data_IF_514785828822
#
_entry.id   IF_514785828822
#
_cell.length_a   1.000
_cell.length_b   1.000
_cell.length_c   1.000
_cell.angle_alpha   90.00
_cell.angle_beta   90.00
_cell.angle_gamma   90.00
#
_symmetry.space_group_name_H-M   'P 1'
#
loop_
_entity.id
_entity.type
_entity.pdbx_description
1 polymer ?
#
# COMPACT_ATOMS: atom_id res chain seq x y z
N UNK A 1 -10.55 54.01 21.85
CA UNK A 1 -9.91 52.84 20.84
C UNK A 1 -9.44 51.62 21.46
N UNK A 2 -10.29 51.05 21.39
CA UNK A 2 -10.23 49.79 21.92
C UNK A 2 -9.42 48.73 21.40
N UNK A 3 -8.45 48.23 21.78
CA UNK A 3 -7.61 46.92 21.45
C UNK A 3 -8.27 45.81 21.88
N UNK A 4 -8.71 45.05 20.81
CA UNK A 4 -9.41 43.47 21.00
C UNK A 4 -7.59 42.89 20.80
N UNK A 5 -7.37 41.80 21.63
CA UNK A 5 -6.25 41.05 21.91
C UNK A 5 -7.03 39.67 21.14
N UNK A 6 -6.43 38.90 20.28
CA UNK A 6 -7.00 37.95 19.46
C UNK A 6 -5.86 37.19 20.20
N UNK A 7 -6.59 36.41 21.29
CA UNK A 7 -5.97 34.91 22.08
C UNK A 7 -5.72 33.72 20.71
N UNK A 8 -5.09 33.47 20.16
CA UNK A 8 -4.33 32.48 19.31
C UNK A 8 -4.44 31.05 20.04
N UNK A 9 -5.48 30.17 19.97
CA UNK A 9 -5.28 29.42 20.29
C UNK A 9 -4.83 28.18 19.27
N UNK A 10 -3.21 28.40 19.73
CA UNK A 10 -2.38 26.87 18.61
C UNK A 10 -3.00 25.67 19.10
N UNK A 11 -3.54 24.68 18.66
CA UNK A 11 -3.66 23.40 18.47
C UNK A 11 -2.89 22.71 17.52
N UNK A 12 -1.51 22.00 18.98
CA UNK A 12 -0.62 21.45 18.68
C UNK A 12 -1.21 20.05 18.12
N UNK A 13 -0.61 20.11 17.22
CA UNK A 13 -0.95 18.66 16.23
C UNK A 13 -0.23 17.43 17.01
N UNK A 14 0.06 17.07 18.01
CA UNK A 14 0.38 15.79 18.55
C UNK A 14 0.84 14.83 17.63
N UNK A 15 1.65 14.75 16.28
CA UNK A 15 1.83 13.96 15.72
C UNK A 15 2.16 12.13 15.97
N UNK A 16 0.72 11.19 15.84
CA UNK A 16 1.26 9.72 16.57
C UNK A 16 2.51 9.28 16.54
N UNK A 17 3.17 9.40 17.36
CA UNK A 17 4.85 8.37 18.23
C UNK A 17 4.05 7.02 17.80
N UNK A 18 4.70 6.14 16.51
CA UNK A 18 5.42 5.54 16.53
C UNK A 18 5.51 4.70 17.96
N UNK A 19 4.56 4.01 18.63
CA UNK A 19 5.30 3.47 19.75
C UNK A 19 5.86 2.86 19.93
N UNK A 20 7.52 3.11 20.51
CA UNK A 20 8.25 1.63 20.47
C UNK A 20 7.94 0.57 21.15
N UNK A 21 8.13 -0.38 20.54
CA UNK A 21 7.76 -2.16 21.29
C UNK A 21 8.54 -2.12 22.24
N UNK A 22 8.23 -1.77 24.00
CA UNK A 22 9.01 -1.81 24.88
C UNK A 22 8.15 -2.50 26.00
N UNK A 23 8.70 -2.83 26.98
CA UNK A 23 8.39 -3.66 27.94
C UNK A 23 8.52 -2.47 28.79
N UNK A 24 6.43 -2.95 29.46
CA UNK A 24 5.74 -2.11 30.18
C UNK A 24 6.26 -2.03 31.48
N UNK A 25 6.89 -3.31 32.11
CA UNK A 25 7.44 -3.08 33.44
C UNK A 25 8.93 -3.50 33.12
N UNK A 26 9.97 -2.96 34.02
CA UNK A 26 11.44 -3.36 34.11
C UNK A 26 11.73 -4.80 34.43
N UNK A 27 10.90 -5.31 34.97
CA UNK A 27 10.79 -7.17 35.58
C UNK A 27 10.87 -7.58 34.18
N UNK A 28 10.54 -7.32 33.14
CA UNK A 28 9.76 -8.74 32.01
C UNK A 28 11.11 -9.33 31.75
N UNK A 29 11.97 -8.63 31.32
CA UNK A 29 13.27 -9.46 31.41
C UNK A 29 13.96 -11.20 31.86
N UNK A 30 13.54 -9.99 33.52
CA UNK A 30 14.31 -11.04 34.50
C UNK A 30 12.80 -12.61 34.38
N UNK A 31 12.01 -11.75 34.19
CA UNK A 31 10.70 -12.68 34.12
C UNK A 31 10.61 -13.91 33.09
N UNK A 32 10.67 -14.11 32.11
CA UNK A 32 10.90 -14.33 30.41
C UNK A 32 12.38 -14.92 30.54
N UNK A 33 13.26 -14.80 31.18
CA UNK A 33 14.47 -15.48 31.50
C UNK A 33 14.81 -16.52 32.55
N UNK A 34 13.49 -16.23 33.41
CA UNK A 34 13.13 -17.22 34.46
C UNK A 34 12.44 -18.52 33.83
N UNK A 35 11.25 -18.19 33.17
CA UNK A 35 10.58 -18.71 32.78
C UNK A 35 9.96 -18.35 31.25
N UNK A 36 10.59 -19.08 30.33
CA UNK A 36 10.28 -18.91 28.64
C UNK A 36 9.07 -18.88 28.35
N UNK A 37 8.13 -20.47 28.94
CA UNK A 37 6.79 -20.31 29.14
C UNK A 37 5.80 -19.01 29.53
N UNK A 38 6.27 -18.50 30.54
CA UNK A 38 5.51 -17.16 30.81
C UNK A 38 4.94 -16.01 29.93
N UNK A 39 5.48 -15.72 28.80
CA UNK A 39 4.80 -15.35 27.73
C UNK A 39 4.01 -16.02 27.18
N UNK A 40 2.88 -17.24 27.56
CA UNK A 40 2.18 -18.09 26.68
C UNK A 40 0.56 -17.94 28.11
N UNK A 41 1.94 -18.49 29.03
CA UNK A 41 0.70 -18.88 30.63
C UNK A 41 0.11 -17.50 31.48
N UNK A 42 1.02 -16.79 31.13
CA UNK A 42 0.58 -15.46 31.82
C UNK A 42 0.26 -14.37 31.48
N UNK A 43 -0.86 -13.95 31.20
CA UNK A 43 -1.42 -13.00 30.47
C UNK A 43 -1.19 -11.66 30.87
N UNK A 44 -0.69 -11.47 32.06
CA UNK A 44 -0.23 -10.16 32.24
C UNK A 44 1.10 -9.73 31.51
N UNK A 45 2.04 -11.05 31.40
CA UNK A 45 3.18 -11.01 31.16
C UNK A 45 3.11 -10.76 29.48
N UNK A 46 2.14 -11.42 29.06
CA UNK A 46 1.98 -11.36 27.17
C UNK A 46 1.85 -10.04 26.81
N UNK A 47 1.19 -9.15 27.86
CA UNK A 47 0.26 -7.82 27.91
C UNK A 47 1.63 -6.46 28.00
N UNK A 48 2.52 -6.55 28.68
CA UNK A 48 3.36 -6.04 29.34
C UNK A 48 4.27 -5.86 29.14
N UNK A 49 5.19 -7.51 28.44
CA UNK A 49 6.25 -7.64 27.96
C UNK A 49 6.67 -8.03 27.17
N UNK A 50 6.24 -7.15 25.89
CA UNK A 50 5.92 -7.06 24.64
C UNK A 50 7.65 -7.69 24.08
N UNK A 51 8.31 -6.47 24.58
CA UNK A 51 10.16 -6.51 23.59
C UNK A 51 10.38 -7.88 24.28
N UNK A 52 10.13 -8.52 25.58
CA UNK A 52 10.87 -9.25 25.85
C UNK A 52 10.01 -11.11 25.58
N UNK A 53 8.84 -10.70 25.47
CA UNK A 53 8.41 -11.88 24.93
C UNK A 53 8.51 -12.11 23.41
N UNK A 54 9.04 -11.00 22.63
CA UNK A 54 9.47 -11.22 21.38
C UNK A 54 8.13 -11.20 20.44
N UNK A 55 7.72 -10.27 21.26
CA UNK A 55 5.72 -10.13 20.18
C UNK A 55 5.96 -8.55 19.72
N UNK A 56 7.24 -7.95 19.66
CA UNK A 56 6.96 -6.95 18.83
C UNK A 56 6.77 -7.04 17.37
N UNK A 57 5.53 -6.17 17.32
CA UNK A 57 5.68 -5.78 15.55
C UNK A 57 6.80 -5.89 15.07
N UNK A 58 6.85 -7.05 13.79
CA UNK A 58 8.31 -7.13 13.22
C UNK A 58 8.47 -5.28 12.20
N UNK A 59 9.07 -4.80 12.64
CA UNK A 59 9.20 -3.39 12.20
C UNK A 59 10.09 -3.40 10.97
N UNK A 60 9.55 -3.90 9.84
CA UNK A 60 10.53 -4.24 8.17
C UNK A 60 10.71 -2.38 7.98
N UNK A 61 12.04 -2.51 8.02
CA UNK A 61 12.94 -0.99 7.85
C UNK A 61 12.07 -0.74 6.50
N UNK A 62 11.98 -1.07 5.36
CA UNK A 62 11.68 -0.94 4.40
C UNK A 62 10.07 -0.14 4.56
N UNK A 63 8.78 -0.38 5.26
CA UNK A 63 7.62 0.49 5.37
C UNK A 63 8.21 2.04 6.53
N UNK A 64 9.30 1.87 7.27
CA UNK A 64 9.62 3.57 8.30
C UNK A 64 9.32 4.20 7.57
N UNK A 65 8.23 4.86 7.26
CA UNK A 65 7.91 6.22 6.75
C UNK A 65 9.14 7.40 7.35
N UNK A 66 9.76 7.33 8.21
CA UNK A 66 10.94 8.14 8.74
C UNK A 66 12.18 8.40 7.85
N UNK A 67 12.30 7.31 6.87
CA UNK A 67 13.39 7.30 6.03
C UNK A 67 12.93 7.64 4.23
N UNK A 68 11.88 8.32 4.16
CA UNK A 68 11.00 8.60 3.23
C UNK A 68 11.89 10.00 2.42
N UNK A 69 12.13 10.06 1.29
CA UNK A 69 12.02 11.30 0.45
C UNK A 69 10.87 12.03 1.08
N UNK A 70 11.76 13.77 1.38
CA UNK A 70 10.74 14.47 1.52
C UNK A 70 9.27 14.94 0.13
N UNK A 71 9.86 14.75 -1.07
CA UNK A 71 8.93 14.68 -2.16
C UNK A 71 7.80 13.44 -2.28
N UNK A 72 8.14 12.22 -1.10
CA UNK A 72 7.16 11.09 -1.13
C UNK A 72 6.40 11.46 -0.20
N UNK A 73 6.50 12.23 0.45
CA UNK A 73 5.55 12.99 1.94
C UNK A 73 3.75 12.83 1.47
N UNK A 74 3.56 12.91 0.58
CA UNK A 74 2.13 13.20 0.48
C UNK A 74 1.69 11.85 -0.28
N UNK A 75 2.78 10.95 -0.55
CA UNK A 75 2.03 9.20 -0.60
C UNK A 75 2.48 8.45 0.76
N UNK A 76 2.72 9.07 1.65
CA UNK A 76 3.28 8.30 2.54
C UNK A 76 2.63 7.19 3.00
N UNK A 77 0.83 7.49 2.97
CA UNK A 77 0.37 6.29 3.53
C UNK A 77 -0.32 5.32 2.62
N UNK A 78 0.49 5.07 1.49
CA UNK A 78 0.69 3.99 0.12
C UNK A 78 1.85 2.99 1.07
N UNK A 79 2.71 3.64 1.79
CA UNK A 79 3.35 2.80 2.05
C UNK A 79 2.91 1.29 3.02
N UNK A 80 3.68 0.20 3.11
CA UNK A 80 3.06 -0.72 3.72
C UNK A 80 2.44 -1.90 2.75
N UNK A 81 2.23 -3.11 3.47
CA UNK A 81 1.82 -4.79 2.78
C UNK A 81 -0.23 -4.69 2.76
N UNK A 82 -0.48 -4.73 1.42
CA UNK A 82 -1.91 -4.73 1.42
C UNK A 82 -2.55 -5.80 0.81
N UNK A 83 -3.64 -6.38 1.75
CA UNK A 83 -3.99 -7.70 0.94
C UNK A 83 -5.62 -7.44 1.06
N UNK A 84 -6.14 -7.92 0.04
CA UNK A 84 -7.44 -8.15 -0.28
C UNK A 84 -7.77 -9.65 -0.53
N UNK A 85 -8.62 -10.37 0.54
CA UNK A 85 -8.97 -11.99 0.62
C UNK A 85 -9.87 -12.05 -0.03
N UNK A 86 -10.25 -12.77 -1.30
CA UNK A 86 -11.54 -13.26 -1.67
C UNK A 86 -12.26 -11.70 -1.94
N UNK A 87 -11.46 -10.49 -1.56
CA UNK A 87 -12.31 -9.12 -2.02
C UNK A 87 -12.56 -8.52 -3.24
N UNK A 88 -11.41 -9.16 -4.30
CA UNK A 88 -11.18 -8.65 -5.35
C UNK A 88 -12.25 -9.38 -6.06
N UNK A 89 -12.66 -8.94 -7.54
CA UNK A 89 -13.75 -9.00 -8.49
C UNK A 89 -13.39 -8.70 -9.53
N UNK A 90 -13.20 -9.42 -10.66
CA UNK A 90 -12.82 -9.45 -12.12
C UNK A 90 -14.09 -9.12 -13.16
N UNK A 91 -14.37 -8.57 -13.77
CA UNK A 91 -15.62 -8.32 -14.37
C UNK A 91 -15.20 -8.13 -15.88
N UNK A 92 -15.47 -9.18 -16.98
CA UNK A 92 -14.77 -7.97 -18.68
C UNK A 92 -16.41 -9.19 -19.46
N UNK A 93 -16.13 -8.64 -20.39
CA UNK A 93 -16.76 -9.27 -21.98
C UNK A 93 -16.84 -10.51 -22.20
N UNK A 94 -15.40 -10.55 -22.22
CA UNK A 94 -14.95 -12.17 -22.56
C UNK A 94 -14.74 -13.37 -21.35
N UNK A 95 -14.69 -12.76 -20.46
CA UNK A 95 -14.25 -13.70 -19.69
C UNK A 95 -15.49 -13.82 -17.91
N UNK A 96 -15.63 -15.28 -17.48
CA UNK A 96 -16.39 -15.17 -16.71
C UNK A 96 -16.02 -14.29 -15.29
N UNK A 97 -17.41 -13.79 -14.71
CA UNK A 97 -17.47 -12.96 -13.48
C UNK A 97 -16.35 -13.88 -12.27
N UNK A 98 -15.68 -13.31 -12.13
CA UNK A 98 -14.80 -14.45 -10.72
C UNK A 98 -14.53 -13.46 -9.17
N UNK A 99 -14.22 -14.21 -7.95
CA UNK A 99 -13.69 -13.85 -6.87
C UNK A 99 -11.83 -13.81 -7.42
N UNK A 100 -11.33 -12.88 -6.53
CA UNK A 100 -9.60 -13.10 -6.16
C UNK A 100 -9.42 -12.52 -5.42
N UNK A 101 -7.86 -13.07 -4.67
CA UNK A 101 -7.45 -12.44 -3.89
C UNK A 101 -5.74 -11.42 -4.12
N UNK A 102 -5.63 -10.51 -3.73
CA UNK A 102 -4.17 -10.15 -4.35
C UNK A 102 -3.84 -9.22 -3.21
N UNK A 103 -2.06 -9.55 -3.12
CA UNK A 103 -1.55 -8.70 -2.02
C UNK A 103 -0.50 -7.76 -2.78
N UNK A 104 -0.71 -6.07 -2.63
CA UNK A 104 0.33 -5.18 -3.11
C UNK A 104 1.10 -5.04 -1.91
N UNK A 105 2.52 -4.85 -2.36
CA UNK A 105 3.69 -4.36 -0.65
C UNK A 105 3.73 -2.74 -1.86
N UNK A 106 4.48 -1.97 -1.22
CA UNK A 106 4.44 -0.92 -1.33
C UNK A 106 5.52 -0.27 -0.54
N UNK A 107 7.14 -0.01 -0.93
CA UNK A 107 7.86 -0.40 0.35
C UNK A 107 8.81 0.92 -0.09
N UNK A 108 10.05 1.00 0.72
CA UNK A 108 10.83 2.53 0.50
C UNK A 108 11.89 1.91 0.11
N UNK A 109 12.88 1.87 -1.10
CA UNK A 109 13.71 0.88 -1.41
C UNK A 109 15.19 1.41 -0.25
N UNK A 110 16.18 0.67 -0.92
CA UNK A 110 17.46 0.48 0.16
C UNK A 110 17.83 1.78 -0.43
N UNK A 111 18.78 2.66 0.53
CA UNK A 111 19.87 3.86 -0.47
C UNK A 111 19.01 5.20 -0.16
N UNK A 112 19.77 5.96 0.46
CA UNK A 112 20.10 7.22 0.47
C UNK A 112 19.55 8.24 -0.96
N UNK A 113 18.28 9.07 -0.65
CA UNK A 113 17.90 10.08 -2.10
C UNK A 113 16.99 9.38 -2.78
N UNK A 114 16.63 7.98 -3.02
CA UNK A 114 15.56 7.33 -4.08
C UNK A 114 14.43 8.39 -4.05
N UNK A 115 13.85 8.99 -5.07
CA UNK A 115 12.79 9.58 -5.04
C UNK A 115 11.18 8.53 -5.49
N UNK A 116 11.49 7.24 -5.28
CA UNK A 116 10.32 6.23 -6.04
C UNK A 116 10.15 5.28 -4.76
N UNK A 117 9.29 4.81 -4.89
CA UNK A 117 8.91 3.42 -4.06
C UNK A 117 8.83 2.86 -4.64
N UNK A 118 8.95 2.00 -4.44
CA UNK A 118 9.13 0.14 -4.76
C UNK A 118 7.81 -0.71 -4.75
N UNK A 119 6.84 -1.04 -6.07
CA UNK A 119 5.67 -1.14 -6.11
C UNK A 119 5.82 -3.15 -6.40
N UNK A 120 4.48 -3.72 -6.13
CA UNK A 120 4.59 -4.91 -6.44
C UNK A 120 3.03 -5.35 -5.65
N UNK A 121 2.53 -6.28 -6.98
CA UNK A 121 1.15 -6.81 -6.82
C UNK A 121 1.02 -8.44 -6.81
N UNK A 122 0.17 -9.54 -6.52
CA UNK A 122 0.54 -10.60 -6.78
C UNK A 122 -0.76 -11.22 -6.70
N UNK A 123 -1.80 -11.49 -7.50
CA UNK A 123 -2.89 -11.77 -8.20
C UNK A 123 -3.25 -13.54 -7.89
N UNK A 124 -4.47 -13.51 -7.09
CA UNK A 124 -4.55 -15.43 -7.00
C UNK A 124 -5.62 -16.28 -7.11
N UNK A 125 -6.34 -16.76 -7.70
CA UNK A 125 -7.55 -17.63 -7.56
C UNK A 125 -8.01 -18.04 -6.41
N UNK A 126 -9.17 -18.65 -5.97
CA UNK A 126 -9.65 -18.93 -4.54
C UNK A 126 -8.92 -20.24 -4.14
N UNK A 127 -8.06 -21.10 -5.64
CA UNK A 127 -7.30 -22.18 -5.52
C UNK A 127 -5.95 -22.04 -5.83
N UNK A 128 -5.37 -20.83 -5.09
CA UNK A 128 -4.46 -20.36 -5.37
C UNK A 128 -3.63 -20.62 -6.04
N UNK A 129 -3.87 -20.14 -7.63
CA UNK A 129 -3.08 -20.54 -8.76
C UNK A 129 -2.95 -19.05 -9.40
N UNK A 130 -2.12 -18.37 -9.44
CA UNK A 130 -1.09 -17.65 -10.45
C UNK A 130 -1.99 -16.83 -11.23
N UNK A 131 -2.77 -15.77 -11.37
CA UNK A 131 -3.29 -15.00 -11.97
C UNK A 131 -3.01 -13.92 -12.75
N UNK A 132 -2.30 -12.72 -11.81
CA UNK A 132 -1.38 -12.29 -12.35
C UNK A 132 -0.58 -11.05 -11.21
N UNK A 133 0.79 -10.59 -11.90
CA UNK A 133 1.71 -10.03 -11.13
C UNK A 133 1.87 -9.03 -11.53
N UNK A 134 2.47 -7.87 -11.00
CA UNK A 134 3.17 -6.60 -10.94
C UNK A 134 4.14 -6.53 -10.62
N UNK A 135 4.92 -6.01 -11.01
CA UNK A 135 6.40 -5.09 -10.54
C UNK A 135 6.69 -3.55 -10.99
N UNK A 136 7.06 -2.55 -9.90
CA UNK A 136 7.30 -1.42 -10.81
C UNK A 136 7.69 -0.16 -9.62
N UNK A 137 7.27 1.12 -9.97
CA UNK A 137 7.84 2.21 -8.90
C UNK A 137 6.97 3.21 -8.92
N UNK A 138 6.30 3.92 -7.92
CA UNK A 138 5.91 4.93 -7.56
C UNK A 138 6.52 6.28 -7.06
N UNK A 139 6.46 7.35 -8.12
CA UNK A 139 7.23 8.53 -7.70
C UNK A 139 5.92 9.67 -8.17
N UNK A 140 6.56 11.07 -7.35
CA UNK A 140 5.54 12.21 -7.42
C UNK A 140 6.76 13.09 -8.45
N UNK A 141 6.13 13.81 -9.40
CA UNK A 141 6.69 14.48 -10.17
C UNK A 141 6.78 15.70 -9.86
N UNK A 142 7.84 16.61 -9.01
CA UNK A 142 8.21 17.29 -8.14
C UNK A 142 7.37 18.54 -8.77
N UNK A 143 7.19 19.07 -7.16
CA UNK A 143 6.81 20.01 -7.05
C UNK A 143 5.17 20.16 -7.70
N UNK A 144 4.53 19.07 -7.56
CA UNK A 144 3.32 18.90 -8.46
C UNK A 144 2.48 17.77 -7.17
N UNK A 145 1.06 17.55 -7.53
CA UNK A 145 0.66 16.44 -6.63
C UNK A 145 0.53 15.35 -7.98
N UNK A 146 1.26 15.16 -8.78
CA UNK A 146 0.76 14.25 -10.04
C UNK A 146 1.51 12.79 -9.06
N UNK A 147 0.89 11.89 -9.63
CA UNK A 147 1.63 10.41 -8.95
C UNK A 147 2.11 9.83 -10.40
N UNK A 148 3.06 8.94 -10.30
CA UNK A 148 3.24 8.09 -11.33
C UNK A 148 3.51 6.93 -11.22
N UNK A 149 3.13 5.84 -11.40
CA UNK A 149 3.08 4.57 -11.10
C UNK A 149 3.58 4.01 -12.70
N UNK A 150 4.84 3.05 -12.82
CA UNK A 150 5.29 2.55 -13.74
C UNK A 150 5.48 0.75 -13.26
N UNK A 151 4.42 0.03 -14.55
CA UNK A 151 4.47 -1.16 -14.23
C UNK A 151 5.14 -2.40 -15.14
N UNK A 152 5.75 -3.48 -14.98
CA UNK A 152 5.85 -4.44 -15.53
C UNK A 152 5.29 -5.85 -15.75
N UNK A 153 4.36 -6.09 -16.10
CA UNK A 153 3.27 -6.98 -15.91
C UNK A 153 3.57 -8.76 -16.26
N UNK A 154 3.12 -9.76 -15.33
CA UNK A 154 3.66 -10.98 -15.88
C UNK A 154 2.94 -11.60 -17.22
N UNK A 155 1.96 -10.65 -17.83
CA UNK A 155 1.22 -11.32 -18.98
C UNK A 155 2.30 -10.42 -20.13
N UNK A 156 3.14 -9.89 -19.73
CA UNK A 156 4.11 -9.20 -20.84
C UNK A 156 3.61 -7.79 -21.03
N UNK A 157 3.26 -6.97 -20.27
CA UNK A 157 2.25 -5.64 -20.74
C UNK A 157 3.60 -4.77 -19.65
N UNK A 158 3.44 -3.39 -20.17
CA UNK A 158 4.76 -2.36 -19.35
C UNK A 158 3.71 -1.32 -19.54
N UNK A 159 3.66 -0.40 -18.40
CA UNK A 159 2.38 0.93 -18.34
C UNK A 159 3.10 1.84 -17.91
N UNK A 160 3.38 3.06 -17.98
CA UNK A 160 3.14 4.46 -17.32
C UNK A 160 1.93 4.99 -16.97
N UNK A 161 1.65 5.03 -16.10
CA UNK A 161 0.06 5.61 -16.01
C UNK A 161 0.57 7.30 -14.71
N UNK A 162 -0.17 8.01 -15.36
CA UNK A 162 -0.18 9.14 -14.56
C UNK A 162 -1.19 9.90 -14.07
N UNK A 163 -1.28 10.52 -13.17
CA UNK A 163 -2.82 11.11 -12.42
C UNK A 163 -2.47 12.13 -11.25
N UNK A 164 -3.24 12.99 -11.15
CA UNK A 164 -3.42 13.53 -9.86
C UNK A 164 -3.78 13.04 -8.65
N UNK A 165 -3.36 13.56 -7.62
CA UNK A 165 -3.92 12.69 -6.25
C UNK A 165 -4.75 14.50 -5.10
N UNK A 166 -5.91 13.72 -5.10
CA UNK A 166 -6.84 14.35 -4.75
C UNK A 166 -6.97 14.14 -3.37
N UNK A 167 -6.45 15.06 -1.80
CA UNK A 167 -7.06 13.49 -0.87
C UNK A 167 -6.31 12.68 -0.47
N UNK A 168 -7.25 11.89 -0.85
CA UNK A 168 -6.83 10.36 -0.33
C UNK A 168 -7.11 9.40 -1.87
N UNK A 169 -7.92 10.01 -2.89
CA UNK A 169 -7.83 9.50 -3.99
C UNK A 169 -6.21 10.00 -5.01
N UNK A 170 -6.60 8.99 -5.91
CA UNK A 170 -5.34 9.07 -6.97
C UNK A 170 -5.72 8.46 -8.09
N UNK A 171 -5.92 9.24 -9.10
CA UNK A 171 -6.71 8.56 -11.05
C UNK A 171 -5.15 8.44 -11.50
N UNK A 172 -5.13 7.63 -11.44
CA UNK A 172 -3.65 7.01 -12.70
C UNK A 172 -4.83 6.89 -14.15
N UNK A 173 -3.97 7.80 -15.35
CA UNK A 173 -4.58 7.00 -16.58
C UNK A 173 -3.41 6.75 -16.96
N UNK A 174 -3.55 5.67 -18.21
CA UNK A 174 -2.40 5.57 -19.34
C UNK A 174 -2.03 6.44 -19.84
N UNK A 175 -0.69 7.13 -19.65
CA UNK A 175 0.47 7.84 -20.90
C UNK A 175 0.88 7.09 -21.49
N UNK A 176 1.65 5.44 -21.39
CA UNK A 176 2.96 4.99 -22.19
C UNK A 176 2.27 3.30 -22.33
N UNK A 177 1.82 2.40 -22.94
CA UNK A 177 2.30 1.09 -23.06
C UNK A 177 3.75 0.67 -23.91
N UNK A 178 4.06 -0.44 -23.65
CA UNK A 178 4.45 -1.33 -23.93
C UNK A 178 4.33 -3.02 -24.05
N UNK A 179 4.06 -3.55 -24.97
CA UNK A 179 4.35 -4.93 -24.68
C UNK A 179 5.59 -6.09 -25.46
N UNK A 180 5.08 -6.73 -25.02
CA UNK A 180 5.92 -8.09 -25.83
C UNK A 180 6.17 -8.38 -26.97
N UNK A 181 6.81 -9.04 -27.95
CA UNK A 181 5.51 -9.18 -29.33
C UNK A 181 4.98 -10.61 -29.21
N UNK A 182 5.27 -11.41 -28.61
CA UNK A 182 4.47 -12.46 -28.56
C UNK A 182 3.43 -12.90 -27.51
N UNK A 183 2.97 -11.43 -26.80
CA UNK A 183 1.57 -11.43 -26.15
C UNK A 183 0.48 -11.80 -26.85
N UNK A 184 -0.51 -12.25 -26.52
CA UNK A 184 -1.83 -12.73 -27.15
C UNK A 184 -3.31 -11.89 -26.76
N UNK A 185 -2.54 -11.47 -25.71
CA UNK A 185 -3.79 -10.87 -24.90
C UNK A 185 -4.40 -10.02 -26.36
N UNK A 186 -5.40 -9.39 -25.95
CA UNK A 186 -5.90 -8.02 -26.73
C UNK A 186 -5.10 -6.80 -26.85
N UNK A 187 -5.02 -6.14 -27.27
CA UNK A 187 -4.47 -5.13 -27.39
C UNK A 187 -4.79 -4.11 -26.40
N UNK A 188 -4.35 -3.45 -25.01
CA UNK A 188 -5.07 -2.61 -24.30
C UNK A 188 -4.65 -0.95 -24.94
N UNK A 189 -6.31 -0.51 -25.08
CA UNK A 189 -5.88 0.93 -26.15
C UNK A 189 -6.19 2.09 -24.95
N UNK A 190 -6.74 2.05 -23.75
CA UNK A 190 -6.51 2.22 -22.64
C UNK A 190 -6.53 2.20 -21.37
N UNK A 191 -6.42 3.14 -20.26
CA UNK A 191 -6.45 1.97 -18.81
C UNK A 191 -6.36 3.67 -17.80
N UNK A 192 -7.62 3.05 -16.62
CA UNK A 192 -7.58 3.57 -15.44
C UNK A 192 -8.04 3.04 -14.73
N UNK A 193 -6.78 3.50 -13.62
CA UNK A 193 -6.55 2.85 -11.97
C UNK A 193 -7.10 4.23 -11.41
N UNK A 194 -8.01 3.65 -10.17
CA UNK A 194 -8.23 4.41 -9.20
C UNK A 194 -7.74 3.86 -8.11
N UNK A 195 -7.60 4.55 -7.06
CA UNK A 195 -6.93 4.20 -5.59
C UNK A 195 -7.72 5.14 -4.50
N UNK A 196 -8.43 4.83 -4.12
CA UNK A 196 -8.98 5.78 -2.44
C UNK A 196 -8.39 5.07 -1.59
N UNK A 197 -7.64 6.05 -0.74
CA UNK A 197 -7.52 5.21 1.11
C UNK A 197 -8.30 6.05 2.11
N UNK A 198 -9.40 4.85 2.44
CA UNK A 198 -9.93 5.21 3.85
C UNK A 198 -9.83 4.18 4.96
N UNK A 199 -9.65 5.36 6.19
CA UNK A 199 -9.18 4.56 7.23
C UNK A 199 -8.74 3.45 7.81
N UNK A 200 -7.74 3.13 6.52
CA UNK A 200 -6.70 1.79 7.09
C UNK A 200 -7.19 0.85 5.76
N UNK A 201 -8.06 1.07 4.83
CA UNK A 201 -8.23 0.13 3.65
C UNK A 201 -7.67 0.86 2.78
N UNK A 202 -7.50 0.29 1.44
CA UNK A 202 -7.22 1.14 0.05
C UNK A 202 -8.21 0.11 -0.89
N UNK A 203 -8.84 0.59 -1.63
CA UNK A 203 -10.00 0.38 -2.79
C UNK A 203 -8.98 1.15 -4.15
N UNK A 204 -9.29 -0.19 -4.79
CA UNK A 204 -8.64 0.10 -5.79
C UNK A 204 -9.78 -0.32 -6.83
N UNK A 205 -10.10 -0.07 -8.05
CA UNK A 205 -10.68 0.00 -9.09
C UNK A 205 -9.47 -0.04 -10.62
N UNK A 206 -9.65 -1.07 -11.49
CA UNK A 206 -8.96 -0.70 -13.02
C UNK A 206 -9.97 -0.92 -14.21
N UNK A 207 -10.30 0.23 -14.61
CA UNK A 207 -11.12 0.18 -16.08
C UNK A 207 -10.23 -0.17 -17.48
N UNK A 208 -10.48 -0.57 -18.09
CA UNK A 208 -9.96 -0.55 -19.29
C UNK A 208 -10.38 -0.48 -20.27
N UNK A 209 -9.58 0.13 -21.80
CA UNK A 209 -10.52 -0.07 -23.03
C UNK A 209 -9.86 -0.72 -24.09
N UNK A 210 -9.97 -1.79 -24.79
CA UNK A 210 -9.42 -2.75 -25.64
C UNK A 210 -9.72 -2.04 -27.04
N UNK A 211 -9.05 -2.70 -28.20
CA UNK A 211 -10.02 -2.46 -29.37
C UNK A 211 -11.26 -2.62 -29.99
N UNK A 212 -11.82 -3.60 -29.27
CA UNK A 212 -13.19 -4.39 -29.63
C UNK A 212 -14.37 -4.38 -28.01
N UNK A 213 -13.40 -3.28 -27.16
CA UNK A 213 -14.39 -3.30 -26.21
C UNK A 213 -13.97 -1.80 -25.56
N UNK A 214 -15.19 -0.91 -25.59
CA UNK A 214 -15.17 0.76 -24.35
C UNK A 214 -14.39 0.15 -23.53
N UNK A 215 -14.49 1.70 -22.63
CA UNK A 215 -13.98 1.65 -21.55
C UNK A 215 -15.23 1.18 -20.23
N UNK A 216 -14.63 0.33 -19.61
CA UNK A 216 -15.69 -0.50 -18.03
C UNK A 216 -14.37 -1.18 -17.12
N UNK A 217 -14.79 -1.26 -16.27
CA UNK A 217 -14.48 -1.48 -14.96
C UNK A 217 -14.03 -3.22 -15.41
N UNK A 218 -12.55 -3.69 -15.05
CA UNK A 218 -12.22 -4.78 -15.30
C UNK A 218 -11.84 -5.35 -14.10
N UNK A 219 -11.53 -4.72 -13.28
CA UNK A 219 -11.14 -5.22 -11.86
C UNK A 219 -11.59 -4.05 -10.40
N UNK A 220 -12.11 -4.67 -9.54
CA UNK A 220 -12.38 -3.95 -8.25
C UNK A 220 -12.41 -5.02 -7.11
N UNK A 221 -11.10 -4.14 -6.19
CA UNK A 221 -10.59 -4.53 -4.81
C UNK A 221 -10.73 -3.95 -3.76
N UNK A 222 -10.61 -4.56 -2.50
CA UNK A 222 -10.66 -3.66 -1.07
C UNK A 222 -9.67 -4.58 -0.51
N UNK A 223 -8.26 -3.81 -0.17
CA UNK A 223 -7.20 -4.04 1.07
C UNK A 223 -7.52 -3.76 2.27
N UNK A 224 -7.48 -4.30 3.05
CA UNK A 224 -6.36 -3.98 4.20
C UNK A 224 -5.31 -4.06 4.55
N UNK A 225 -4.31 -3.19 5.43
CA UNK A 225 -3.05 -3.24 5.70
C UNK A 225 -2.59 -4.25 6.61
N UNK A 226 -2.00 -4.69 6.21
CA UNK A 226 -1.47 -6.04 7.43
C UNK A 226 0.09 -5.75 8.00
N UNK A 227 0.88 -4.76 7.49
CA UNK A 227 2.10 -4.36 7.81
C UNK A 227 1.97 -2.87 8.08
N UNK A 228 2.68 -2.78 9.79
CA UNK A 228 3.01 -1.03 10.25
C UNK A 228 3.97 -0.61 9.85
#
# INVERSE_FOLDING_TARGET
MRLLLFSGVFLAFVAPTVQQCVDSDGACSSWVASDRGACQRKEYIKKNCRKSCGNCPIYEAKFDTRRLNPQLQPIRQLVGRWKGEHTGKVTFPTIPTFKYSEEVEISIPDGANIRSLNYTAAAWSSDKEDLHRESGYITIKPNTREVILTTVMSNGFITVEEGPMFGNNIKFILKDIGRISFVRDEHLHNLVREWTLDQGYLRARLSIQTLSHRMQEHTSILYTKTSV
#
